data_IF_580355428615
#
_entry.id   IF_580355428615
#
_cell.length_a   1.000
_cell.length_b   1.000
_cell.length_c   1.000
_cell.angle_alpha   90.00
_cell.angle_beta   90.00
_cell.angle_gamma   90.00
#
_symmetry.space_group_name_H-M   'P 1'
#
loop_
_entity.id
_entity.type
_entity.pdbx_description
1 polymer ?
#
# COMPACT_ATOMS: atom_id res chain seq x y z
N UNK A 1 48.91 59.67 -5.87
CA UNK A 1 48.04 60.75 -5.23
C UNK A 1 46.99 59.69 -4.52
N UNK A 2 46.27 59.89 -3.27
CA UNK A 2 45.44 58.61 -2.51
C UNK A 2 44.93 58.26 -3.06
N UNK A 3 43.96 57.35 -2.64
CA UNK A 3 42.38 56.46 -2.57
C UNK A 3 42.19 56.56 -1.06
N UNK A 4 41.14 57.16 -0.86
CA UNK A 4 40.68 56.95 0.16
C UNK A 4 39.77 55.66 1.20
N UNK A 5 40.41 55.18 1.93
CA UNK A 5 39.67 53.95 2.84
C UNK A 5 38.52 54.22 3.18
N UNK A 6 37.02 53.20 2.53
CA UNK A 6 36.03 53.20 2.91
C UNK A 6 35.96 52.48 3.93
N UNK A 7 35.72 52.68 5.38
CA UNK A 7 34.97 51.08 6.66
C UNK A 7 33.64 51.09 6.09
N UNK A 8 33.83 49.81 6.02
CA UNK A 8 32.16 49.46 6.33
C UNK A 8 32.14 49.11 7.79
N UNK A 9 31.24 49.78 8.53
CA UNK A 9 30.69 49.28 9.72
C UNK A 9 29.71 48.02 9.41
N UNK A 10 30.23 46.99 10.61
CA UNK A 10 29.48 45.87 10.93
C UNK A 10 28.29 45.87 11.47
N UNK A 11 26.88 46.06 10.80
CA UNK A 11 25.68 46.00 11.29
C UNK A 11 25.69 45.13 12.09
N UNK A 12 24.95 44.68 13.41
CA UNK A 12 24.01 43.71 14.12
C UNK A 12 23.56 42.42 13.64
N UNK A 13 23.49 41.48 13.24
CA UNK A 13 22.94 40.30 12.78
C UNK A 13 22.19 39.77 14.15
N UNK A 14 21.06 40.38 14.37
CA UNK A 14 20.21 39.66 15.34
C UNK A 14 19.77 38.36 15.29
N UNK A 15 20.67 37.67 16.27
CA UNK A 15 20.68 36.23 16.30
C UNK A 15 19.20 35.67 16.94
N UNK A 16 18.53 34.99 16.09
CA UNK A 16 17.13 34.15 16.37
C UNK A 16 17.61 32.54 17.35
N UNK A 17 17.63 33.12 18.29
CA UNK A 17 17.09 31.75 19.48
C UNK A 17 16.73 30.73 18.85
N UNK A 18 17.23 29.71 18.16
CA UNK A 18 16.51 28.56 18.07
C UNK A 18 16.74 27.58 19.09
N UNK A 19 15.23 27.40 19.83
CA UNK A 19 15.02 26.79 21.10
C UNK A 19 15.25 25.48 21.09
N UNK A 20 16.49 25.19 21.60
CA UNK A 20 16.88 23.68 21.87
C UNK A 20 15.81 22.87 22.31
N UNK A 21 15.39 22.09 21.40
CA UNK A 21 14.96 20.65 22.15
C UNK A 21 15.74 20.38 23.29
N UNK A 22 15.28 19.43 24.09
CA UNK A 22 16.01 18.56 25.37
C UNK A 22 17.16 17.92 24.81
N UNK A 23 17.77 18.06 25.02
CA UNK A 23 19.36 17.07 24.83
C UNK A 23 18.75 15.80 25.68
N UNK A 24 18.03 14.88 25.14
CA UNK A 24 18.00 13.61 25.51
C UNK A 24 19.50 12.66 25.11
N UNK A 25 20.63 13.11 26.39
CA UNK A 25 21.44 12.03 26.49
C UNK A 25 21.50 10.55 26.13
N UNK A 26 21.49 10.07 25.58
CA UNK A 26 21.15 8.71 25.22
C UNK A 26 20.37 8.26 23.52
N UNK A 27 21.14 8.37 23.00
CA UNK A 27 21.43 7.41 21.56
C UNK A 27 20.54 6.01 22.32
N UNK A 28 19.24 5.69 21.46
CA UNK A 28 18.84 4.47 21.27
C UNK A 28 19.65 2.83 21.21
N UNK A 29 21.04 3.52 20.84
CA UNK A 29 21.75 2.44 20.40
C UNK A 29 22.15 2.07 21.74
N UNK A 30 22.65 2.94 23.04
CA UNK A 30 23.16 2.42 23.97
C UNK A 30 22.43 1.44 25.04
N UNK A 31 21.10 1.19 24.48
CA UNK A 31 20.32 0.47 24.75
C UNK A 31 20.31 -1.12 24.32
N UNK A 32 20.66 -1.76 25.22
CA UNK A 32 20.92 -3.56 24.71
C UNK A 32 19.47 -3.28 24.45
N UNK A 33 19.45 -3.85 22.95
CA UNK A 33 18.25 -4.75 22.39
C UNK A 33 17.71 -5.43 22.75
N UNK A 34 16.49 -5.85 23.41
CA UNK A 34 15.95 -6.80 24.13
C UNK A 34 16.82 -8.03 23.06
N UNK A 35 17.13 -8.76 23.67
CA UNK A 35 17.87 -10.04 22.84
C UNK A 35 16.81 -11.17 22.54
N UNK A 36 15.42 -10.48 21.56
CA UNK A 36 15.14 -10.86 20.80
C UNK A 36 15.82 -11.01 19.83
N UNK A 37 17.17 -11.73 19.85
CA UNK A 37 17.95 -12.18 18.23
C UNK A 37 16.92 -13.08 17.89
N UNK A 38 16.09 -12.76 17.05
CA UNK A 38 16.08 -13.30 16.13
C UNK A 38 16.94 -13.06 15.05
N UNK A 39 17.68 -14.52 14.88
CA UNK A 39 19.15 -14.37 14.10
C UNK A 39 18.76 -14.67 13.41
N UNK A 40 19.05 -13.84 12.10
CA UNK A 40 18.50 -13.64 10.81
C UNK A 40 19.36 -14.89 9.92
N UNK A 41 18.56 -16.15 10.40
CA UNK A 41 18.83 -17.31 9.88
C UNK A 41 18.09 -16.92 8.04
N UNK A 42 19.29 -17.58 7.20
CA UNK A 42 18.82 -17.08 5.99
C UNK A 42 17.52 -17.77 5.53
N UNK A 43 16.96 -17.78 5.04
CA UNK A 43 15.50 -18.15 4.57
C UNK A 43 15.57 -19.93 4.34
N UNK A 44 16.64 -19.99 3.24
CA UNK A 44 16.81 -21.40 3.21
C UNK A 44 17.58 -22.30 4.44
N UNK A 45 17.95 -21.57 5.38
CA UNK A 45 18.20 -22.64 6.79
C UNK A 45 16.77 -22.65 7.79
N UNK A 46 15.72 -21.69 7.69
CA UNK A 46 14.32 -21.59 7.92
C UNK A 46 13.58 -23.26 7.63
N UNK A 47 13.67 -22.98 6.20
CA UNK A 47 13.18 -24.25 5.40
C UNK A 47 13.60 -25.73 6.08
N UNK A 48 14.70 -25.41 6.53
CA UNK A 48 15.53 -26.90 6.78
C UNK A 48 15.44 -27.35 8.15
N UNK A 49 15.68 -26.27 9.12
CA UNK A 49 15.10 -27.06 10.65
C UNK A 49 14.00 -27.48 10.54
N UNK A 50 13.75 -28.08 12.06
CA UNK A 50 12.66 -28.10 12.47
C UNK A 50 11.95 -27.29 13.59
N UNK A 51 11.29 -26.36 13.22
CA UNK A 51 11.00 -25.60 14.41
C UNK A 51 10.61 -26.25 15.81
N UNK A 52 11.36 -25.65 16.66
CA UNK A 52 11.11 -25.98 17.85
C UNK A 52 9.53 -25.99 18.30
N UNK A 53 8.87 -27.22 18.69
CA UNK A 53 7.42 -27.23 18.81
C UNK A 53 7.05 -26.47 20.14
N UNK A 54 7.08 -24.71 19.73
CA UNK A 54 6.45 -23.77 20.56
C UNK A 54 5.23 -24.58 20.83
N UNK A 55 5.06 -24.19 22.89
CA UNK A 55 3.81 -24.44 23.09
C UNK A 55 2.65 -23.26 22.58
N UNK A 56 1.19 -24.03 21.79
CA UNK A 56 0.51 -23.06 21.22
C UNK A 56 -0.04 -22.10 22.41
N UNK A 57 -0.60 -22.50 23.37
CA UNK A 57 -0.81 -22.09 25.06
C UNK A 57 -0.13 -21.21 25.58
N UNK A 58 1.68 -21.80 25.34
CA UNK A 58 2.10 -20.78 25.95
C UNK A 58 1.83 -18.83 25.75
N UNK A 59 2.34 -18.06 26.53
CA UNK A 59 2.44 -16.68 25.99
C UNK A 59 3.13 -16.53 25.51
N UNK A 60 2.49 -15.70 23.94
CA UNK A 60 3.82 -15.38 22.97
C UNK A 60 4.58 -13.81 23.39
N UNK A 61 3.98 -13.16 24.22
CA UNK A 61 4.62 -11.97 25.22
C UNK A 61 4.93 -12.02 25.92
N UNK A 62 5.71 -12.77 26.91
CA UNK A 62 6.38 -13.09 28.36
C UNK A 62 7.25 -12.40 28.39
N UNK A 63 7.73 -11.48 27.60
CA UNK A 63 8.64 -9.79 27.79
C UNK A 63 7.91 -8.91 26.63
N UNK A 64 7.60 -8.16 27.06
CA UNK A 64 7.07 -6.65 26.57
C UNK A 64 7.81 -5.57 26.67
N UNK A 65 8.17 -4.49 25.64
CA UNK A 65 8.83 -3.18 26.02
C UNK A 65 8.19 -2.76 26.99
N UNK A 66 7.10 -2.75 27.16
CA UNK A 66 6.55 -2.10 27.90
C UNK A 66 7.14 -2.62 29.64
N UNK A 67 7.54 -3.49 29.95
CA UNK A 67 8.43 -3.96 31.47
C UNK A 67 9.34 -2.79 31.42
N UNK A 68 9.73 -2.67 30.70
CA UNK A 68 11.18 -1.32 30.89
C UNK A 68 10.32 -0.22 31.11
N UNK A 69 10.76 0.32 32.06
CA UNK A 69 10.11 2.03 32.12
C UNK A 69 10.92 2.78 31.11
N UNK A 70 11.84 2.60 30.74
CA UNK A 70 12.61 3.82 29.51
C UNK A 70 11.82 3.59 28.83
N UNK A 71 12.15 2.09 27.89
CA UNK A 71 11.53 1.54 26.98
C UNK A 71 9.70 1.95 26.61
N UNK A 72 8.95 2.28 27.84
CA UNK A 72 7.95 2.00 28.00
C UNK A 72 7.21 3.55 27.35
N UNK A 73 8.03 4.49 28.04
CA UNK A 73 8.04 6.07 27.22
C UNK A 73 8.29 6.32 26.07
N UNK A 74 9.22 5.76 25.31
CA UNK A 74 9.40 5.46 23.71
C UNK A 74 8.36 5.23 23.06
N UNK A 75 7.72 3.86 24.03
CA UNK A 75 7.00 3.09 22.84
C UNK A 75 5.40 3.37 23.16
N UNK A 76 5.15 4.54 23.94
CA UNK A 76 3.99 5.21 24.06
C UNK A 76 3.18 5.64 23.40
N UNK A 77 1.81 5.13 22.82
CA UNK A 77 1.23 5.58 21.71
C UNK A 77 0.90 7.11 21.76
N UNK A 78 1.31 8.23 21.18
CA UNK A 78 0.54 9.10 21.16
C UNK A 78 -1.02 9.91 21.42
N UNK A 79 -1.20 10.33 22.13
CA UNK A 79 -2.89 10.87 22.86
C UNK A 79 -3.51 10.81 21.70
N UNK A 80 -3.70 11.11 20.45
CA UNK A 80 -4.53 11.01 19.12
C UNK A 80 -4.82 10.35 18.36
N UNK A 81 -4.10 8.82 18.88
CA UNK A 81 -3.80 7.78 18.49
C UNK A 81 -5.20 7.48 17.65
N UNK A 82 -5.72 6.60 16.77
CA UNK A 82 -6.96 6.84 16.39
C UNK A 82 -7.38 5.43 17.15
N UNK A 83 -6.15 4.40 17.50
CA UNK A 83 -6.92 2.91 18.07
C UNK A 83 -6.53 3.11 19.38
N UNK A 84 -6.12 4.29 20.08
CA UNK A 84 -6.02 4.66 21.88
C UNK A 84 -6.79 3.39 22.42
N UNK A 85 -7.83 3.63 22.38
CA UNK A 85 -9.33 3.03 22.78
C UNK A 85 -8.53 1.66 23.42
N UNK A 86 -8.31 0.76 22.24
CA UNK A 86 -7.58 -1.03 22.61
C UNK A 86 -6.31 -0.34 22.80
N UNK A 87 -5.62 -0.32 23.10
CA UNK A 87 -3.98 0.03 23.33
C UNK A 87 -4.11 -0.04 24.81
N UNK A 88 -3.67 -1.24 25.33
CA UNK A 88 -3.16 -1.85 26.95
C UNK A 88 -1.93 -2.28 26.98
N UNK A 89 -1.08 -1.81 27.82
CA UNK A 89 0.44 -2.08 27.96
C UNK A 89 0.18 -3.67 28.85
N UNK A 90 -0.79 -4.23 29.53
CA UNK A 90 -0.63 -5.29 30.03
C UNK A 90 -1.14 -6.39 29.70
N UNK A 91 -2.02 -6.21 28.40
CA UNK A 91 -2.21 -6.93 27.62
C UNK A 91 -1.37 -8.30 26.98
N UNK A 92 -1.76 -9.48 27.35
CA UNK A 92 -0.72 -10.65 26.97
C UNK A 92 -1.86 -12.02 26.02
N UNK A 93 -1.02 -12.52 25.09
CA UNK A 93 -1.94 -13.25 24.10
C UNK A 93 -0.96 -14.36 23.49
N UNK A 94 -1.57 -15.30 24.02
CA UNK A 94 -0.84 -17.00 23.41
C UNK A 94 -0.43 -16.94 22.10
N UNK A 95 0.52 -17.93 21.74
CA UNK A 95 0.70 -18.19 20.61
C UNK A 95 -0.49 -18.46 19.59
N UNK A 96 -1.30 -19.19 19.99
CA UNK A 96 -2.44 -19.79 19.19
C UNK A 96 -3.61 -18.27 19.45
N UNK A 97 -3.78 -17.56 19.69
CA UNK A 97 -4.20 -16.60 19.62
C UNK A 97 -3.94 -15.45 18.51
N UNK A 98 -2.50 -15.46 18.67
CA UNK A 98 -1.64 -14.54 17.76
C UNK A 98 -1.51 -15.29 16.28
N UNK A 99 -1.22 -16.66 16.23
CA UNK A 99 -1.89 -17.23 14.70
C UNK A 99 -3.05 -17.28 13.98
N UNK A 100 -3.73 -17.20 15.19
CA UNK A 100 -5.26 -17.20 14.49
C UNK A 100 -5.44 -15.64 14.06
N UNK A 101 -5.16 -14.49 14.96
CA UNK A 101 -5.33 -13.19 14.16
C UNK A 101 -4.65 -13.16 12.68
N UNK A 102 -3.15 -13.30 12.61
CA UNK A 102 -2.68 -13.03 11.62
C UNK A 102 -3.36 -14.14 10.56
N UNK A 103 -3.64 -15.19 10.81
CA UNK A 103 -4.36 -15.74 9.43
C UNK A 103 -5.71 -15.45 9.04
N UNK A 104 -6.57 -14.64 10.42
CA UNK A 104 -7.92 -13.68 9.98
C UNK A 104 -7.48 -12.82 9.07
N UNK A 105 -6.41 -12.13 9.26
CA UNK A 105 -6.09 -10.91 8.81
C UNK A 105 -5.43 -11.29 6.92
N UNK A 106 -4.79 -12.14 7.13
CA UNK A 106 -4.19 -12.72 5.44
C UNK A 106 -5.48 -12.89 5.27
N UNK A 107 -6.53 -13.68 5.20
CA UNK A 107 -7.74 -14.14 4.73
C UNK A 107 -8.47 -12.81 4.43
N UNK A 108 -8.63 -11.83 5.63
CA UNK A 108 -9.81 -10.67 5.03
C UNK A 108 -8.68 -9.60 4.28
N UNK A 109 -7.83 -9.00 5.03
CA UNK A 109 -7.28 -7.95 4.32
C UNK A 109 -6.54 -8.42 2.78
N UNK A 110 -5.20 -9.04 3.47
CA UNK A 110 -3.87 -9.62 2.48
C UNK A 110 -4.55 -10.12 1.05
N UNK A 111 -5.65 -11.20 1.09
CA UNK A 111 -5.70 -11.55 0.24
C UNK A 111 -7.01 -10.43 -0.87
N UNK A 112 -7.74 -9.46 -0.32
CA UNK A 112 -8.68 -8.41 -0.81
C UNK A 112 -7.47 -7.33 -1.73
N UNK A 113 -6.23 -7.39 -0.89
CA UNK A 113 -5.14 -6.72 -1.44
C UNK A 113 -4.69 -7.47 -2.36
N UNK A 114 -4.51 -8.69 -2.91
CA UNK A 114 -3.98 -9.26 -3.76
C UNK A 114 -5.02 -9.27 -5.03
N UNK A 115 -6.18 -9.25 -4.74
CA UNK A 115 -7.75 -9.33 -5.50
C UNK A 115 -6.54 -7.61 -6.20
N UNK A 116 -7.42 -6.93 -5.27
CA UNK A 116 -7.23 -5.39 -6.06
C UNK A 116 -5.98 -5.06 -6.78
N UNK A 117 -5.11 -5.60 -6.59
CA UNK A 117 -3.34 -5.95 -7.48
C UNK A 117 -2.96 -6.13 -8.63
N UNK A 118 -4.11 -7.48 -8.42
CA UNK A 118 -4.17 -8.44 -9.92
C UNK A 118 -5.19 -7.63 -10.44
N UNK A 119 -6.41 -6.88 -10.37
CA UNK A 119 -7.00 -6.18 -11.32
C UNK A 119 -5.60 -5.05 -11.92
N UNK A 120 -4.94 -4.11 -11.26
CA UNK A 120 -4.13 -2.96 -11.73
C UNK A 120 -3.32 -3.96 -12.60
N UNK A 121 -2.61 -4.97 -12.56
CA UNK A 121 -1.79 -5.67 -13.35
C UNK A 121 -2.70 -5.99 -14.63
N UNK A 122 -4.18 -6.33 -15.03
CA UNK A 122 -4.66 -6.57 -15.61
C UNK A 122 -4.78 -5.82 -16.70
N UNK A 123 -5.35 -4.40 -16.06
CA UNK A 123 -5.62 -2.96 -16.39
C UNK A 123 -4.31 -2.68 -17.35
N UNK A 124 -2.98 -2.78 -16.62
CA UNK A 124 -1.75 -2.30 -16.61
C UNK A 124 -0.67 -2.98 -18.02
N UNK A 125 -0.95 -4.37 -18.27
CA UNK A 125 -0.76 -5.69 -18.81
C UNK A 125 -0.86 -5.50 -19.95
N UNK A 126 -2.59 -5.42 -20.65
CA UNK A 126 -2.83 -5.49 -21.76
C UNK A 126 -3.32 -5.09 -22.97
N UNK A 127 -1.71 -3.59 -23.01
CA UNK A 127 -1.05 -3.27 -23.79
C UNK A 127 -0.19 -3.88 -24.84
N UNK A 128 0.21 -4.97 -24.53
CA UNK A 128 1.07 -5.91 -25.06
C UNK A 128 -0.09 -6.71 -25.91
N UNK A 129 -0.82 -7.39 -25.40
CA UNK A 129 -2.19 -8.44 -25.73
C UNK A 129 -2.57 -7.83 -26.93
N UNK A 130 -3.01 -6.51 -26.58
CA UNK A 130 -3.90 -5.71 -27.44
C UNK A 130 -3.14 -5.11 -29.19
N UNK A 131 -1.68 -4.76 -28.93
CA UNK A 131 -0.63 -4.46 -29.89
C UNK A 131 -0.31 -5.73 -30.79
N UNK A 132 -0.08 -6.88 -29.95
CA UNK A 132 -0.41 -8.10 -30.65
C UNK A 132 -1.55 -8.42 -31.86
N UNK A 133 -2.54 -7.91 -31.43
CA UNK A 133 -3.84 -7.97 -32.09
C UNK A 133 -4.10 -6.54 -33.59
N UNK A 134 -3.20 -6.47 -33.59
CA UNK A 134 -3.05 -5.38 -34.16
C UNK A 134 -3.57 -3.96 -34.02
N UNK A 135 -3.38 -3.73 -32.93
CA UNK A 135 -4.45 -2.58 -32.40
C UNK A 135 -2.76 -1.07 -32.92
N UNK A 136 -2.04 -1.53 -33.56
CA UNK A 136 -0.98 0.11 -34.39
C UNK A 136 -2.00 -0.25 -35.78
N UNK A 137 -1.92 -1.03 -36.20
CA UNK A 137 -2.63 -0.59 -36.96
C UNK A 137 -4.16 -0.36 -37.78
N UNK A 138 -4.70 -0.69 -36.63
CA UNK A 138 -6.27 -0.28 -36.41
C UNK A 138 -6.13 1.35 -36.42
N UNK A 139 -5.25 1.43 -35.37
CA UNK A 139 -5.01 3.10 -34.98
C UNK A 139 -4.52 3.93 -36.17
N UNK A 140 -3.91 3.32 -37.07
CA UNK A 140 -2.59 3.98 -38.03
C UNK A 140 -1.94 4.41 -36.96
N UNK A 141 -1.17 4.41 -36.22
CA UNK A 141 -0.01 4.57 -35.26
C UNK A 141 1.49 3.98 -35.41
N UNK A 142 2.19 4.15 -35.10
CA UNK A 142 3.87 3.80 -34.80
C UNK A 142 4.33 3.24 -34.04
N UNK A 143 5.37 2.22 -33.73
CA UNK A 143 5.96 2.09 -32.48
C UNK A 143 6.75 3.04 -32.16
N UNK A 144 6.43 4.14 -32.48
CA UNK A 144 6.97 5.52 -32.25
C UNK A 144 6.24 5.62 -30.47
N UNK A 145 4.83 6.14 -31.36
CA UNK A 145 3.77 6.58 -30.46
C UNK A 145 3.41 5.48 -29.90
N UNK A 146 3.34 4.24 -29.76
CA UNK A 146 3.45 3.27 -28.95
C UNK A 146 4.18 3.59 -27.41
N UNK A 147 5.76 3.52 -27.72
CA UNK A 147 6.81 4.26 -27.01
C UNK A 147 6.31 5.08 -26.20
N UNK A 148 5.61 6.39 -26.65
CA UNK A 148 5.45 7.71 -26.18
C UNK A 148 3.89 7.37 -25.72
N UNK A 149 3.28 6.56 -25.93
CA UNK A 149 2.09 6.31 -25.08
C UNK A 149 2.58 5.63 -23.64
N UNK A 150 3.49 4.30 -23.58
CA UNK A 150 3.71 4.59 -22.44
C UNK A 150 4.79 4.83 -21.66
N UNK A 151 5.33 6.10 -22.36
CA UNK A 151 6.09 6.97 -21.46
C UNK A 151 4.96 8.05 -21.01
N UNK A 152 4.17 8.43 -21.35
CA UNK A 152 2.87 8.91 -21.19
C UNK A 152 2.29 8.29 -19.93
N UNK A 153 2.29 7.21 -19.57
CA UNK A 153 1.27 6.84 -18.60
C UNK A 153 2.57 6.39 -17.48
N UNK A 154 3.94 6.44 -17.53
CA UNK A 154 5.19 6.62 -16.88
C UNK A 154 5.09 7.98 -15.93
N UNK A 155 4.44 9.27 -17.01
CA UNK A 155 4.44 10.30 -16.62
C UNK A 155 3.33 10.51 -15.41
N UNK A 156 2.04 10.09 -15.65
CA UNK A 156 1.13 10.20 -14.99
C UNK A 156 1.10 9.48 -13.56
N UNK A 157 1.97 8.32 -14.13
CA UNK A 157 2.14 8.00 -12.78
C UNK A 157 2.84 8.83 -11.44
N UNK A 158 4.26 8.82 -12.20
CA UNK A 158 5.41 9.71 -11.65
C UNK A 158 4.60 11.03 -10.34
N UNK A 159 3.85 11.25 -11.48
CA UNK A 159 2.73 13.13 -11.17
C UNK A 159 1.69 13.04 -9.92
N UNK A 160 1.37 11.37 -9.90
CA UNK A 160 0.22 11.35 -9.41
C UNK A 160 0.78 10.62 -7.56
N UNK A 161 1.60 9.96 -7.77
CA UNK A 161 2.61 8.96 -6.89
C UNK A 161 2.33 9.78 -5.34
N UNK A 162 2.94 11.14 -5.21
CA UNK A 162 2.84 11.61 -4.07
C UNK A 162 1.69 12.44 -3.38
N UNK A 163 1.05 13.32 -5.06
CA UNK A 163 -0.31 13.92 -4.30
C UNK A 163 -1.44 12.49 -3.90
N UNK A 164 -1.58 11.54 -4.12
CA UNK A 164 -2.38 10.36 -4.02
C UNK A 164 -2.18 9.73 -2.76
N UNK A 165 -0.72 9.74 -2.03
CA UNK A 165 -0.44 8.93 -0.70
C UNK A 165 -1.21 10.84 0.57
N UNK A 166 -1.16 11.67 -0.05
CA UNK A 166 -1.28 13.23 0.67
C UNK A 166 -2.77 12.99 0.76
N UNK A 167 -3.37 12.06 -0.48
CA UNK A 167 -4.95 12.24 -0.72
C UNK A 167 -6.16 11.40 0.36
N UNK A 168 -5.01 9.74 0.40
CA UNK A 168 -5.14 8.48 0.92
C UNK A 168 -4.83 9.10 2.33
N UNK A 169 -3.82 9.88 2.95
CA UNK A 169 -4.14 10.20 3.84
C UNK A 169 -5.46 11.04 5.05
N UNK A 170 -6.23 11.76 4.12
CA UNK A 170 -7.41 13.17 4.58
C UNK A 170 -8.30 12.41 4.07
N UNK A 171 -8.62 11.01 3.14
CA UNK A 171 -9.86 10.29 3.12
C UNK A 171 -10.02 9.13 3.65
N UNK A 172 -8.68 8.61 4.21
CA UNK A 172 -8.48 7.18 4.36
C UNK A 172 -8.25 6.07 3.40
N UNK A 173 -7.68 4.78 3.70
CA UNK A 173 -7.22 3.85 2.39
C UNK A 173 -8.68 3.56 2.32
N UNK A 174 -9.52 3.06 3.16
CA UNK A 174 -11.20 2.56 2.82
C UNK A 174 -11.95 2.85 2.13
N UNK A 175 -11.49 4.44 1.42
CA UNK A 175 -12.11 4.84 0.49
C UNK A 175 -11.24 5.62 -0.86
N UNK A 176 -10.26 6.08 -0.04
CA UNK A 176 -8.98 6.29 -1.27
C UNK A 176 -8.55 5.46 -2.48
N UNK A 177 -8.19 4.15 -1.75
CA UNK A 177 -8.34 2.71 -3.09
C UNK A 177 -9.33 2.81 -3.70
N UNK A 178 -10.37 2.67 -3.32
CA UNK A 178 -11.43 1.50 -4.22
C UNK A 178 -11.85 3.39 -5.14
N UNK A 179 -11.69 4.80 -5.14
CA UNK A 179 -11.61 5.63 -5.48
C UNK A 179 -10.85 5.50 -6.78
N UNK A 180 -9.75 5.32 -6.39
CA UNK A 180 -8.63 5.24 -7.38
C UNK A 180 -8.82 4.06 -8.22
N UNK A 181 -9.40 2.87 -7.97
CA UNK A 181 -9.38 1.48 -9.13
C UNK A 181 -10.57 2.30 -9.79
N UNK A 182 -12.07 2.59 -9.27
CA UNK A 182 -12.38 2.89 -10.46
C UNK A 182 -12.05 4.10 -11.35
N UNK A 183 -11.54 4.74 -10.98
CA UNK A 183 -11.41 6.30 -12.00
C UNK A 183 -10.22 5.58 -12.98
N UNK A 184 -9.18 4.46 -12.31
CA UNK A 184 -8.60 4.02 -13.59
C UNK A 184 -9.36 2.87 -14.44
N UNK A 185 -9.84 2.10 -13.68
CA UNK A 185 -10.83 1.53 -14.79
C UNK A 185 -11.83 2.05 -15.61
N UNK A 186 -12.45 2.96 -15.30
CA UNK A 186 -13.37 3.97 -16.28
C UNK A 186 -11.89 4.76 -17.50
N UNK A 187 -10.62 4.99 -17.17
CA UNK A 187 -9.92 5.59 -18.08
C UNK A 187 -9.49 4.19 -19.12
N UNK A 188 -9.25 2.89 -18.50
CA UNK A 188 -9.12 1.64 -18.71
C UNK A 188 -10.15 1.26 -20.00
N UNK A 189 -11.54 1.39 -19.66
CA UNK A 189 -12.77 0.84 -20.85
C UNK A 189 -12.86 2.30 -21.60
N UNK A 190 -11.83 3.44 -21.41
CA UNK A 190 -12.58 4.72 -22.50
C UNK A 190 -11.46 4.10 -23.58
N UNK A 191 -10.48 3.37 -23.48
CA UNK A 191 -9.66 2.57 -24.55
C UNK A 191 -10.82 1.93 -25.19
N UNK A 192 -11.75 1.75 -25.48
CA UNK A 192 -12.84 0.70 -26.29
C UNK A 192 -12.88 1.96 -27.13
N UNK A 193 -13.15 2.97 -26.68
CA UNK A 193 -13.69 4.14 -27.61
C UNK A 193 -12.42 4.76 -28.43
N UNK A 194 -11.67 4.37 -28.22
CA UNK A 194 -10.52 5.06 -28.80
C UNK A 194 -10.24 4.80 -30.53
N UNK A 195 -9.81 5.96 -31.57
CA UNK A 195 -10.21 6.25 -32.48
C UNK A 195 -8.58 7.18 -33.31
N UNK A 196 -7.96 7.36 -32.49
CA UNK A 196 -6.93 8.40 -32.93
C UNK A 196 -5.83 8.20 -31.97
N UNK A 197 -4.47 9.05 -32.09
CA UNK A 197 -3.83 8.84 -31.92
C UNK A 197 -3.37 9.59 -30.14
N UNK A 198 -4.03 10.60 -30.34
CA UNK A 198 -4.81 11.51 -29.26
C UNK A 198 -5.35 10.88 -27.98
N UNK A 199 -6.90 10.07 -28.23
CA UNK A 199 -7.11 9.93 -27.53
C UNK A 199 -6.31 8.28 -26.59
N UNK A 200 -5.52 7.73 -27.76
CA UNK A 200 -4.07 6.71 -26.84
C UNK A 200 -3.60 7.31 -26.16
N UNK A 201 -3.09 8.41 -26.48
CA UNK A 201 -2.23 9.20 -25.29
C UNK A 201 -2.67 9.97 -24.05
N UNK A 202 -4.31 10.90 -24.48
CA UNK A 202 -4.83 10.90 -23.18
C UNK A 202 -5.76 9.19 -22.22
N UNK A 203 -5.74 8.79 -22.96
CA UNK A 203 -6.47 7.41 -21.97
C UNK A 203 -4.95 6.70 -21.05
N UNK A 204 -3.61 6.76 -21.97
CA UNK A 204 -2.53 5.92 -21.01
C UNK A 204 -2.28 6.94 -20.12
N UNK A 205 -2.21 8.53 -20.34
CA UNK A 205 -1.96 9.39 -19.42
C UNK A 205 -3.07 9.07 -17.78
N UNK A 206 -3.90 9.11 -18.38
CA UNK A 206 -4.91 9.10 -16.88
C UNK A 206 -4.84 7.39 -16.48
N UNK A 207 -4.79 6.48 -17.09
CA UNK A 207 -4.50 5.21 -16.00
C UNK A 207 -3.47 5.25 -15.49
N UNK A 208 -2.22 5.84 -15.82
CA UNK A 208 -0.95 6.09 -15.27
C UNK A 208 -1.71 7.09 -14.23
N UNK A 209 -2.31 8.35 -14.45
CA UNK A 209 -2.35 9.50 -13.37
C UNK A 209 -3.06 8.31 -12.17
N UNK A 210 -4.50 7.93 -12.34
CA UNK A 210 -5.16 7.16 -11.64
C UNK A 210 -4.41 5.58 -10.79
N UNK A 211 -3.91 5.52 -11.42
CA UNK A 211 -2.66 4.17 -10.97
C UNK A 211 -1.58 4.35 -9.93
N UNK A 212 -1.07 5.77 -9.94
CA UNK A 212 0.22 5.86 -9.62
C UNK A 212 0.30 5.82 -7.78
N UNK A 213 -0.63 6.16 -7.12
CA UNK A 213 -0.79 6.08 -5.79
C UNK A 213 -0.96 4.82 -4.97
N UNK A 214 -1.43 3.73 -5.70
CA UNK A 214 -2.34 2.23 -5.15
C UNK A 214 -1.30 1.44 -4.90
N UNK A 215 0.08 1.28 -5.26
CA UNK A 215 1.24 0.36 -4.93
C UNK A 215 1.48 0.66 -3.45
N UNK A 216 2.03 2.10 -3.04
CA UNK A 216 1.95 2.80 -1.97
C UNK A 216 0.91 2.84 -0.63
N UNK A 217 0.02 2.93 -1.10
CA UNK A 217 -1.19 2.80 -0.18
C UNK A 217 -1.52 1.79 -0.03
N UNK A 218 -1.38 0.89 -0.59
CA UNK A 218 -1.63 -0.60 -0.62
C UNK A 218 -0.88 -1.03 0.65
N UNK A 219 0.64 -0.89 0.35
CA UNK A 219 1.68 -0.84 1.38
C UNK A 219 1.49 -0.38 2.51
N UNK A 220 1.45 0.72 2.47
CA UNK A 220 1.26 1.54 4.16
C UNK A 220 -0.44 0.76 4.60
N UNK A 221 -1.24 0.47 3.80
CA UNK A 221 -2.13 -0.13 4.46
C UNK A 221 -2.01 -1.32 5.25
N UNK A 222 -0.93 -1.87 4.41
CA UNK A 222 -0.64 -3.55 4.85
C UNK A 222 0.25 -3.23 5.96
N UNK A 223 0.48 -2.11 6.57
CA UNK A 223 1.72 -1.86 7.53
C UNK A 223 0.66 -1.45 8.76
N UNK A 224 -0.26 -1.15 8.90
CA UNK A 224 -1.18 -1.08 10.00
C UNK A 224 -1.62 -2.04 10.31
N UNK A 225 -1.62 -3.60 9.77
CA UNK A 225 -2.06 -4.91 10.81
C UNK A 225 -0.88 -5.51 10.45
N UNK A 226 -0.26 -5.44 10.64
CA UNK A 226 1.09 -6.58 10.13
C UNK A 226 2.79 -5.94 10.92
N UNK A 227 3.53 -6.86 11.70
CA UNK A 227 4.76 -6.09 12.25
C UNK A 227 5.72 -6.47 10.84
N UNK A 228 6.68 -5.54 11.52
CA UNK A 228 7.94 -5.40 10.19
C UNK A 228 8.58 -6.82 9.83
N UNK A 229 8.24 -7.63 10.78
CA UNK A 229 8.86 -9.48 10.70
C UNK A 229 8.22 -9.98 9.34
N UNK A 230 6.67 -9.48 9.80
CA UNK A 230 5.85 -10.22 8.96
C UNK A 230 5.86 -9.86 7.40
N UNK A 231 6.11 -8.49 7.63
CA UNK A 231 5.72 -7.88 6.14
C UNK A 231 6.50 -8.43 5.15
N UNK A 232 7.88 -8.79 5.38
CA UNK A 232 8.41 -9.48 3.94
C UNK A 232 7.77 -10.06 2.87
N UNK A 233 7.14 -11.16 4.02
CA UNK A 233 6.72 -12.21 3.30
C UNK A 233 5.41 -11.73 2.63
N UNK A 234 4.51 -10.90 2.93
CA UNK A 234 3.26 -10.86 2.09
C UNK A 234 3.60 -9.87 1.25
N UNK A 235 5.07 -8.92 1.15
CA UNK A 235 5.31 -8.03 -0.28
C UNK A 235 5.17 -9.46 -1.05
N UNK A 236 6.62 -10.31 -0.60
CA UNK A 236 6.73 -11.34 -2.08
C UNK A 236 5.27 -11.86 -2.35
N UNK A 237 4.39 -12.41 -1.68
CA UNK A 237 2.94 -12.82 -1.97
C UNK A 237 2.56 -11.61 -2.57
N UNK A 238 2.32 -10.12 -2.52
CA UNK A 238 2.20 -8.82 -3.48
C UNK A 238 2.53 -8.93 -4.88
N UNK A 239 4.14 -9.35 -4.82
CA UNK A 239 4.95 -9.50 -5.95
C UNK A 239 4.51 -10.56 -6.64
N UNK A 240 4.44 -11.68 -6.11
CA UNK A 240 3.97 -13.09 -6.44
C UNK A 240 2.67 -12.74 -7.61
N UNK A 241 1.87 -11.78 -6.97
CA UNK A 241 0.79 -11.67 -7.67
C UNK A 241 0.59 -10.96 -9.20
N UNK A 242 1.68 -9.87 -9.46
CA UNK A 242 2.40 -9.38 -10.44
C UNK A 242 2.54 -10.44 -11.69
N UNK A 243 3.49 -11.84 -11.18
CA UNK A 243 3.71 -12.50 -12.09
C UNK A 243 2.52 -13.33 -12.64
N UNK A 244 1.67 -13.59 -11.50
CA UNK A 244 0.48 -14.26 -12.25
C UNK A 244 -0.25 -14.21 -12.46
N UNK A 245 -0.91 -12.53 -12.54
CA UNK A 245 -1.30 -11.74 -13.56
C UNK A 245 -1.20 -11.79 -15.12
N UNK A 246 0.04 -11.55 -15.23
CA UNK A 246 0.18 -11.74 -16.34
C UNK A 246 0.07 -12.94 -17.43
N UNK A 247 0.12 -13.84 -16.38
CA UNK A 247 -0.19 -15.07 -16.79
C UNK A 247 -1.89 -15.63 -17.02
N UNK A 248 -2.49 -14.94 -16.37
CA UNK A 248 -4.07 -14.96 -16.16
C UNK A 248 -4.54 -14.11 -17.69
N UNK A 249 -4.08 -12.88 -17.21
CA UNK A 249 -4.46 -12.21 -18.49
C UNK A 249 -3.85 -12.34 -19.72
N UNK A 250 -2.63 -13.15 -19.99
CA UNK A 250 -2.52 -13.61 -21.73
C UNK A 250 -3.97 -14.93 -21.80
N UNK A 251 -4.40 -15.57 -21.10
CA UNK A 251 -5.26 -16.27 -21.14
C UNK A 251 -6.82 -15.79 -21.56
N UNK A 252 -7.07 -14.85 -20.68
CA UNK A 252 -8.30 -13.85 -21.27
C UNK A 252 -8.01 -13.11 -22.40
N UNK A 253 -6.65 -12.35 -22.58
CA UNK A 253 -6.99 -12.11 -23.77
C UNK A 253 -6.74 -13.14 -25.13
N UNK A 254 -6.56 -14.41 -24.35
CA UNK A 254 -6.32 -15.20 -26.03
C UNK A 254 -8.07 -15.53 -26.27
N UNK A 255 -8.85 -15.28 -24.90
CA UNK A 255 -10.01 -15.81 -25.58
C UNK A 255 -10.99 -14.26 -25.53
N UNK A 256 -10.61 -13.28 -25.32
CA UNK A 256 -11.67 -12.28 -25.89
C UNK A 256 -11.07 -11.33 -27.31
N UNK A 257 -9.73 -11.98 -27.62
CA UNK A 257 -9.46 -11.25 -28.78
C UNK A 257 -9.72 -12.29 -30.21
N UNK A 258 -10.51 -13.52 -29.82
CA UNK A 258 -11.48 -14.27 -30.89
C UNK A 258 -12.53 -13.46 -30.92
N UNK A 259 -13.57 -12.28 -30.12
CA UNK A 259 -14.17 -11.55 -30.06
C UNK A 259 -14.13 -10.90 -31.87
N UNK A 260 -13.09 -10.77 -32.27
CA UNK A 260 -12.62 -9.94 -33.38
C UNK A 260 -14.10 -9.75 -34.00
N UNK A 261 -14.75 -8.62 -34.43
CA UNK A 261 -15.10 -9.07 -35.65
C UNK A 261 -16.89 -9.01 -34.86
N UNK A 262 -17.40 -9.00 -33.61
CA UNK A 262 -18.40 -8.94 -33.14
C UNK A 262 -18.62 -7.18 -32.89
N UNK A 263 -20.13 -7.09 -33.39
CA UNK A 263 -20.70 -5.41 -33.44
C UNK A 263 -19.35 -4.85 -34.47
N UNK A 264 -18.74 -5.60 -35.33
CA UNK A 264 -17.80 -4.73 -36.54
C UNK A 264 -16.77 -4.05 -35.90
N UNK A 265 -16.40 -4.44 -34.71
CA UNK A 265 -15.49 -4.38 -33.74
C UNK A 265 -14.13 -5.04 -33.80
N UNK A 266 -12.73 -4.29 -33.65
CA UNK A 266 -11.36 -4.55 -33.40
C UNK A 266 -11.47 -5.80 -31.92
N UNK A 267 -10.89 -6.89 -31.68
CA UNK A 267 -10.61 -7.81 -30.99
C UNK A 267 -9.90 -7.05 -29.73
N UNK A 268 -9.10 -6.37 -29.72
CA UNK A 268 -8.44 -5.64 -28.83
C UNK A 268 -8.93 -4.41 -27.87
N UNK A 269 -10.40 -3.93 -28.40
CA UNK A 269 -11.39 -2.83 -28.33
C UNK A 269 -12.24 -4.20 -27.15
N UNK A 270 -12.42 -5.30 -27.10
CA UNK A 270 -13.10 -5.97 -26.20
C UNK A 270 -12.30 -6.13 -24.80
N UNK A 271 -10.98 -6.38 -25.16
CA UNK A 271 -9.80 -6.96 -24.62
C UNK A 271 -9.94 -5.58 -23.30
N UNK A 272 -9.65 -4.20 -23.22
CA UNK A 272 -9.84 -3.49 -23.02
C UNK A 272 -11.24 -3.27 -22.29
N UNK A 273 -12.06 -3.76 -22.39
CA UNK A 273 -13.84 -3.41 -21.95
C UNK A 273 -13.50 -4.46 -21.25
N UNK A 274 -13.46 -5.82 -21.41
CA UNK A 274 -13.93 -6.65 -20.62
C UNK A 274 -12.86 -6.63 -18.82
N UNK A 275 -11.57 -6.59 -19.50
CA UNK A 275 -10.57 -6.22 -17.87
C UNK A 275 -11.01 -4.87 -17.48
N UNK A 276 -11.36 -4.08 -18.04
CA UNK A 276 -11.81 -2.80 -17.10
C UNK A 276 -12.92 -2.99 -16.49
N UNK A 277 -14.02 -3.80 -16.84
CA UNK A 277 -15.55 -4.08 -16.67
C UNK A 277 -15.15 -5.24 -15.30
N UNK A 278 -13.87 -5.68 -15.32
CA UNK A 278 -13.59 -6.83 -14.01
C UNK A 278 -13.04 -6.30 -13.34
N UNK A 279 -12.39 -5.03 -13.55
CA UNK A 279 -11.60 -3.98 -12.51
C UNK A 279 -12.14 -3.07 -11.83
N UNK A 280 -13.50 -2.85 -12.56
CA UNK A 280 -14.20 -1.72 -11.95
C UNK A 280 -15.26 -2.29 -10.69
N UNK A 281 -15.86 -3.40 -11.50
CA UNK A 281 -16.06 -4.36 -10.47
C UNK A 281 -15.27 -4.81 -9.06
N UNK A 282 -14.20 -5.27 -9.45
CA UNK A 282 -13.31 -5.18 -7.90
C UNK A 282 -13.49 -4.13 -7.36
N UNK A 283 -13.14 -2.65 -7.64
CA UNK A 283 -13.40 -1.01 -6.90
C UNK A 283 -14.55 -1.09 -6.30
N UNK A 284 -15.64 -1.36 -6.99
CA UNK A 284 -16.93 -1.23 -6.33
C UNK A 284 -17.49 -2.24 -4.93
N UNK A 285 -16.71 -3.34 -4.82
CA UNK A 285 -16.53 -4.65 -3.95
C UNK A 285 -15.45 -3.89 -3.16
N UNK A 286 -14.86 -3.39 -3.35
CA UNK A 286 -13.50 -3.05 -2.70
C UNK A 286 -14.20 -1.77 -1.37
N UNK A 287 -15.26 -1.02 -1.59
CA UNK A 287 -15.79 -0.54 -0.63
C UNK A 287 -16.77 -1.40 0.22
N UNK A 288 -16.58 -2.40 -0.03
CA UNK A 288 -17.50 -3.10 0.59
C UNK A 288 -16.45 -3.77 2.00
N UNK A 289 -15.38 -4.73 1.09
CA UNK A 289 -14.01 -5.03 2.03
C UNK A 289 -13.26 -4.69 2.38
N UNK A 290 -12.66 -3.09 2.17
CA UNK A 290 -11.67 -2.61 2.91
C UNK A 290 -12.31 -1.91 4.17
N UNK A 291 -11.73 -1.91 4.94
CA UNK A 291 -12.16 -1.07 6.75
C UNK A 291 -11.07 -0.43 6.48
N UNK A 292 -11.35 0.68 7.33
CA UNK A 292 -10.58 2.24 7.53
C UNK A 292 -9.02 2.10 8.61
N UNK A 293 -9.33 0.85 9.48
CA UNK A 293 -7.99 0.50 10.09
C UNK A 293 -8.71 -1.33 10.95
N UNK A 294 -7.34 -1.18 12.37
CA UNK A 294 -7.60 -2.50 13.06
C UNK A 294 -8.59 -2.68 13.70
N UNK A 295 -9.38 -1.31 14.48
CA UNK A 295 -10.79 -1.39 15.41
C UNK A 295 -11.84 -0.80 14.52
N UNK A 296 -11.99 -0.27 13.77
CA UNK A 296 -13.05 0.21 12.39
C UNK A 296 -13.34 -0.75 11.29
N UNK A 297 -13.95 -1.90 11.98
CA UNK A 297 -14.31 -3.37 11.08
C UNK A 297 -15.89 -3.01 11.18
N UNK A 298 -16.49 -2.59 12.05
CA UNK A 298 -17.84 -2.69 12.05
C UNK A 298 -18.34 -1.78 10.72
N UNK A 299 -19.02 -2.26 9.62
CA UNK A 299 -20.03 -1.41 8.62
C UNK A 299 -21.57 -2.42 8.78
N UNK A 300 -22.23 -1.54 7.68
CA UNK A 300 -23.48 -1.53 8.17
C UNK A 300 -24.26 -2.84 7.09
N UNK A 301 -23.25 -3.09 6.38
CA UNK A 301 -23.57 -4.98 5.92
C UNK A 301 -22.83 -5.90 7.17
N UNK A 302 -22.31 -5.57 8.14
CA UNK A 302 -21.61 -6.54 9.15
C UNK A 302 -21.22 -5.37 10.28
N UNK A 303 -22.31 -5.16 10.96
CA UNK A 303 -22.32 -4.64 12.21
C UNK A 303 -21.52 -5.28 13.15
N UNK A 304 -21.71 -6.96 13.03
CA UNK A 304 -20.25 -7.74 14.08
C UNK A 304 -19.07 -7.13 13.76
N UNK A 305 -18.58 -6.95 12.85
CA UNK A 305 -17.29 -6.34 12.42
C UNK A 305 -16.63 -7.63 11.96
N UNK A 306 -15.22 -7.22 11.35
CA UNK A 306 -14.11 -8.77 11.13
C UNK A 306 -13.49 -9.23 12.29
N UNK A 307 -13.64 -8.19 12.88
CA UNK A 307 -12.71 -8.96 14.55
C UNK A 307 -13.46 -8.30 16.08
N UNK A 308 -12.93 -9.13 16.46
CA UNK A 308 -13.72 -9.32 17.70
C UNK A 308 -12.78 -8.38 18.73
N UNK A 309 -13.27 -7.79 19.89
CA UNK A 309 -12.70 -6.90 20.86
C UNK A 309 -10.90 -7.23 20.87
N UNK A 310 -11.28 -8.28 21.45
CA UNK A 310 -9.76 -9.15 21.69
C UNK A 310 -8.72 -9.27 20.96
N UNK A 311 -9.33 -9.46 19.51
CA UNK A 311 -8.52 -9.14 18.46
C UNK A 311 -8.23 -7.82 18.00
N UNK A 312 -9.06 -7.38 18.02
CA UNK A 312 -8.49 -5.74 17.99
C UNK A 312 -7.20 -5.52 18.74
N UNK A 313 -7.41 -5.31 20.12
CA UNK A 313 -6.80 -5.55 21.32
C UNK A 313 -5.52 -6.12 20.69
N UNK A 314 -5.36 -7.30 20.43
CA UNK A 314 -4.34 -8.06 19.86
C UNK A 314 -3.23 -7.22 18.70
N UNK A 315 -4.12 -7.08 17.54
CA UNK A 315 -3.59 -6.26 16.51
C UNK A 315 -2.67 -5.28 17.00
N UNK A 316 -3.18 -4.42 17.54
CA UNK A 316 -3.07 -2.78 18.01
C UNK A 316 -1.78 -3.23 18.70
N UNK A 317 -1.70 -3.85 19.61
CA UNK A 317 -0.71 -4.46 20.59
C UNK A 317 0.39 -5.19 20.06
N UNK A 318 0.40 -5.86 19.35
CA UNK A 318 1.09 -6.80 18.50
C UNK A 318 2.11 -5.24 17.50
N UNK A 319 1.61 -4.62 16.91
CA UNK A 319 1.93 -3.70 15.66
C UNK A 319 2.31 -2.37 16.78
N UNK A 320 2.19 -1.88 17.77
CA UNK A 320 2.86 -1.03 18.33
C UNK A 320 4.22 -1.32 19.27
N UNK A 321 3.96 -2.70 19.46
CA UNK A 321 5.46 -3.46 20.09
C UNK A 321 6.33 -3.08 19.38
N UNK A 322 6.00 -3.53 18.11
CA UNK A 322 6.87 -3.78 16.92
C UNK A 322 7.67 -2.68 16.46
N UNK A 323 6.85 -1.60 16.34
CA UNK A 323 7.17 -0.25 15.72
C UNK A 323 6.60 0.94 16.64
N UNK A 324 7.14 1.98 17.61
CA UNK A 324 6.71 3.08 18.00
C UNK A 324 6.27 4.01 17.12
N UNK A 325 6.63 3.76 15.36
CA UNK A 325 6.53 5.39 15.07
C UNK A 325 5.10 5.12 14.53
N UNK A 326 4.29 3.83 14.76
CA UNK A 326 2.73 3.47 14.02
C UNK A 326 1.95 4.23 14.86
N UNK A 327 2.48 4.02 16.83
CA UNK A 327 1.53 5.40 17.39
C UNK A 327 1.17 6.74 17.45
N UNK A 328 2.01 6.81 16.00
CA UNK A 328 2.04 8.31 15.79
C UNK A 328 1.21 8.61 14.57
N UNK A 329 0.81 7.10 13.46
CA UNK A 329 0.46 7.38 12.10
C UNK A 329 -1.31 7.27 12.53
N UNK A 330 -1.46 8.34 12.24
CA UNK A 330 -2.97 8.74 11.65
C UNK A 330 -3.47 8.85 10.56
N UNK A 331 -4.71 8.01 10.28
CA UNK A 331 -5.17 7.37 9.18
C UNK A 331 -5.68 9.10 8.62
N UNK A 332 -6.21 9.87 9.12
CA UNK A 332 -7.08 11.24 9.11
C UNK A 332 -7.03 12.20 9.46
N UNK A 333 -5.32 12.52 9.41
CA UNK A 333 -4.80 13.84 10.23
C UNK A 333 -4.63 14.48 9.14
N UNK A 334 -5.40 15.78 8.79
CA UNK A 334 -4.82 17.12 8.14
C UNK A 334 -3.69 17.18 7.69
N UNK A 335 -2.89 17.52 6.97
CA UNK A 335 -1.24 17.87 6.86
C UNK A 335 -1.16 19.21 7.57
N UNK A 336 -0.88 19.29 8.67
CA UNK A 336 -0.80 20.89 9.37
C UNK A 336 0.59 21.08 9.00
#
# INVERSE_FOLDING_TARGET
>A
MGTPDVKVASDSSSEVKATQSPNVKGQPSDLAEPEEIHEYQSVLTSLFQRRKKVDPDAIATTRSVFDDPLLRQYYQPHPKYENLHRFDIDERWTYREEAAVRRKTDCTILLWILVMFFGLNLDRGNLGNAAADNLLKDLKITTNDYNNAQNMYRVGFLIAEIPSQMIGKRLGPDRWIPIQIIAWSLASGGQFFMQNRAGFFACRFFIGLFMGGFIPDAILYLSYFYTKTEMPFRLALFWFTDSMSGVIASFIAYGVLHMRGVDGREGWRWLFLIEALITLVIGFLSFLFLIPGPTQTKTWWNPNGYFTEREEKIIVNRVLRDDPSKGDMHNRQALS
#
